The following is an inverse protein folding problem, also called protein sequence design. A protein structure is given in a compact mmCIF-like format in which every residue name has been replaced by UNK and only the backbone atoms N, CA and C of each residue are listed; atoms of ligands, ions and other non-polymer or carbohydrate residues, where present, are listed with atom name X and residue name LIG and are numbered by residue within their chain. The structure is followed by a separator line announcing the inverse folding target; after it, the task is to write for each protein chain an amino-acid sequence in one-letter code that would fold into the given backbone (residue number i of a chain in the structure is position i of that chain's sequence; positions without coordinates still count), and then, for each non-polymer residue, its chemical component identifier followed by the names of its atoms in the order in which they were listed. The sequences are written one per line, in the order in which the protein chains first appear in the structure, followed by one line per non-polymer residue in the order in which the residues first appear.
data_IF_626063091251
#
_entry.id   IF_626063091251
#
_cell.length_a   1.000
_cell.length_b   1.000
_cell.length_c   1.000
_cell.angle_alpha   90.00
_cell.angle_beta   90.00
_cell.angle_gamma   90.00
#
_symmetry.space_group_name_H-M   'P 1'
#
loop_
_entity.id
_entity.type
_entity.pdbx_description
1 polymer ?
#
# COMPACT_ATOMS: atom_id res chain seq x y z
N UNK A 1 22.80 0.87 7.88
CA UNK A 1 21.31 2.09 8.53
C UNK A 1 20.77 0.88 8.21
N UNK A 2 20.19 0.47 9.84
CA UNK A 2 19.82 -0.47 10.29
C UNK A 2 18.58 -1.10 9.36
N UNK A 3 18.18 -2.35 9.18
CA UNK A 3 17.03 -2.87 8.70
C UNK A 3 15.76 -3.05 9.47
N UNK A 4 16.09 -2.96 10.98
CA UNK A 4 15.42 -2.45 12.39
C UNK A 4 14.45 -1.51 11.69
N UNK A 5 14.80 -0.08 11.39
CA UNK A 5 13.88 1.20 11.30
C UNK A 5 13.29 1.32 10.24
N UNK A 6 13.14 0.80 9.06
CA UNK A 6 12.05 1.29 8.37
C UNK A 6 10.50 0.46 8.89
N UNK A 7 10.23 1.11 9.44
CA UNK A 7 8.51 1.13 9.78
C UNK A 7 7.63 0.37 8.94
N UNK A 8 7.78 0.51 7.56
CA UNK A 8 7.08 -0.04 6.33
C UNK A 8 7.38 -1.31 6.22
N UNK A 9 8.32 -2.14 6.22
CA UNK A 9 9.06 -3.31 6.32
C UNK A 9 8.18 -4.41 7.05
N UNK A 10 8.57 -3.48 8.44
CA UNK A 10 7.76 -4.51 9.70
C UNK A 10 6.25 -4.40 9.91
N UNK A 11 5.81 -3.27 8.89
CA UNK A 11 4.02 -3.07 8.08
C UNK A 11 3.77 -4.29 7.47
N UNK A 12 4.63 -4.22 7.11
CA UNK A 12 3.86 -5.47 5.68
C UNK A 12 4.42 -6.62 6.08
N UNK A 13 5.07 -7.45 7.24
CA UNK A 13 5.68 -8.08 7.42
C UNK A 13 6.95 -8.89 6.47
N UNK A 14 7.78 -8.26 6.56
CA UNK A 14 9.28 -8.46 6.15
C UNK A 14 9.18 -8.87 4.63
N UNK A 15 8.14 -8.39 4.05
CA UNK A 15 7.79 -7.98 2.22
C UNK A 15 8.50 -6.95 1.40
N UNK A 16 9.56 -6.95 1.06
CA UNK A 16 10.22 -5.77 0.54
C UNK A 16 9.86 -5.25 -0.88
N UNK A 17 8.71 -6.00 -1.59
CA UNK A 17 8.43 -5.29 -2.42
C UNK A 17 6.74 -4.78 -2.18
N UNK A 18 6.15 -5.29 -0.99
CA UNK A 18 5.01 -4.76 -0.36
C UNK A 18 5.67 -3.76 0.20
N UNK A 19 6.75 -3.30 1.19
CA UNK A 19 7.43 -2.05 1.75
C UNK A 19 7.46 -1.16 0.56
N UNK A 20 7.92 -1.81 -0.38
CA UNK A 20 8.17 -0.63 -2.01
C UNK A 20 7.23 -0.14 -2.34
N UNK A 21 6.09 -1.06 -2.62
CA UNK A 21 4.36 -0.69 -3.29
C UNK A 21 3.75 0.83 -1.96
N UNK A 22 4.20 -0.10 -0.59
CA UNK A 22 3.75 1.00 0.12
C UNK A 22 4.25 2.45 0.50
N UNK A 23 6.05 2.41 0.12
CA UNK A 23 6.12 3.52 0.39
C UNK A 23 5.82 4.65 -1.01
N UNK A 24 5.96 3.98 -2.07
CA UNK A 24 5.21 4.16 -3.59
C UNK A 24 4.09 5.45 -3.37
N UNK A 25 2.80 4.80 -2.36
CA UNK A 25 1.63 4.93 -2.41
C UNK A 25 1.91 6.77 -1.29
N UNK A 26 3.08 6.09 -0.02
CA UNK A 26 2.91 7.43 0.47
C UNK A 26 3.75 8.79 -0.21
N UNK A 27 4.45 8.51 -0.73
CA UNK A 27 5.04 9.46 -1.94
C UNK A 27 3.95 10.07 -2.80
N UNK A 28 3.09 9.09 -3.61
CA UNK A 28 2.15 9.84 -3.82
C UNK A 28 0.87 10.62 -3.38
N UNK A 29 0.67 10.11 -1.80
CA UNK A 29 -0.06 11.23 -0.86
C UNK A 29 0.13 12.38 -0.65
N UNK A 30 1.82 12.11 -0.23
CA UNK A 30 2.01 13.28 -0.11
C UNK A 30 2.50 14.78 -1.37
N UNK A 31 2.43 14.07 -2.56
CA UNK A 31 2.42 14.76 -3.64
C UNK A 31 1.04 15.40 -4.07
N UNK A 32 -0.24 14.58 -3.74
CA UNK A 32 -1.25 15.16 -3.81
C UNK A 32 -1.76 16.48 -3.34
N UNK A 33 -2.20 17.05 -4.20
CA UNK A 33 -2.89 18.48 -3.73
C UNK A 33 -4.48 18.59 -2.66
N UNK A 34 -5.03 16.76 -3.17
CA UNK A 34 -6.24 16.44 -2.12
C UNK A 34 -6.21 16.24 -0.78
N UNK A 35 -4.85 16.08 -0.41
CA UNK A 35 -4.28 15.56 0.59
C UNK A 35 -4.50 16.93 1.35
N UNK A 36 -4.84 16.63 3.09
CA UNK A 36 -5.04 18.01 4.14
C UNK A 36 -3.34 17.77 4.37
N UNK A 37 -2.68 18.82 5.07
CA UNK A 37 -1.82 19.12 5.59
C UNK A 37 -1.15 18.67 6.16
N UNK A 38 -2.24 18.27 7.58
CA UNK A 38 -1.78 17.40 8.71
C UNK A 38 -1.36 16.24 8.42
N UNK A 39 -2.50 15.30 7.47
CA UNK A 39 -1.96 14.23 7.07
C UNK A 39 -0.73 14.11 6.26
N UNK A 40 -0.61 15.19 5.24
CA UNK A 40 0.57 15.05 4.70
C UNK A 40 1.96 15.21 5.52
N UNK A 41 1.55 16.05 6.82
CA UNK A 41 2.76 16.17 7.54
C UNK A 41 3.18 14.82 8.45
N UNK A 42 2.05 13.72 8.87
CA UNK A 42 2.39 12.65 9.66
C UNK A 42 2.91 11.92 8.10
N UNK A 43 2.54 11.40 6.92
CA UNK A 43 2.95 10.79 5.95
C UNK A 43 4.49 11.21 5.68
N UNK A 44 5.03 12.36 6.09
CA UNK A 44 6.54 12.79 5.82
C UNK A 44 7.11 12.71 6.79
N UNK A 45 6.46 12.33 8.53
CA UNK A 45 7.28 11.89 9.16
C UNK A 45 7.63 10.31 9.33
N UNK A 46 6.35 9.45 8.89
CA UNK A 46 6.69 7.95 8.21
C UNK A 46 7.58 7.76 7.22
N UNK A 47 8.02 8.85 6.41
CA UNK A 47 8.79 8.43 5.28
C UNK A 47 9.99 9.33 5.30
N UNK A 48 10.43 9.92 6.93
CA UNK A 48 11.57 10.28 7.37
C UNK A 48 12.14 9.32 8.32
N UNK A 49 11.79 8.20 8.47
CA UNK A 49 11.36 7.58 9.75
C UNK A 49 11.24 8.16 11.51
N UNK A 50 10.37 9.31 11.27
CA UNK A 50 10.11 10.14 12.82
C UNK A 50 8.73 9.22 13.22
N UNK A 51 8.14 8.81 12.54
CA UNK A 51 6.86 8.16 13.17
C UNK A 51 7.12 6.76 12.30
N UNK A 52 5.86 5.48 12.91
CA UNK A 52 5.45 4.66 12.35
C UNK A 52 4.40 4.79 11.22
N UNK A 53 4.44 3.90 10.54
CA UNK A 53 3.14 3.48 9.72
C UNK A 53 2.24 2.96 10.23
N UNK A 54 2.36 2.10 11.55
CA UNK A 54 1.07 1.89 12.30
C UNK A 54 0.49 2.68 12.74
N UNK A 55 1.32 4.13 13.65
CA UNK A 55 0.62 4.97 13.98
C UNK A 55 -0.07 5.86 12.64
N UNK A 56 0.57 5.66 11.98
CA UNK A 56 -0.32 6.89 10.72
C UNK A 56 -1.42 5.98 10.19
N UNK A 57 -1.81 4.90 10.50
CA UNK A 57 -2.60 3.42 10.06
C UNK A 57 -3.84 3.56 10.97
N UNK A 58 -3.61 3.75 12.34
CA UNK A 58 -5.22 4.34 13.10
C UNK A 58 -5.14 5.80 13.07
N UNK A 59 -4.22 6.68 12.47
CA UNK A 59 -5.77 7.95 11.92
C UNK A 59 -7.00 7.51 11.27
N UNK A 60 -8.11 8.15 12.10
CA UNK A 60 -9.53 8.52 11.19
C UNK A 60 -9.26 9.01 9.64
N UNK A 61 -8.15 10.05 9.13
CA UNK A 61 -8.32 9.75 8.09
C UNK A 61 -7.68 9.50 7.27
N UNK A 62 -7.07 8.07 7.83
CA UNK A 62 -6.22 7.02 6.83
C UNK A 62 -7.23 5.59 6.78
N UNK A 63 -7.64 5.52 7.45
CA UNK A 63 -9.39 4.67 7.55
C UNK A 63 -10.16 4.92 6.27
N UNK A 64 -10.71 6.44 6.40
CA UNK A 64 -11.62 7.47 4.90
C UNK A 64 -10.84 6.72 4.32
N UNK A 65 -9.70 7.18 3.77
CA UNK A 65 -9.14 7.04 2.41
C UNK A 65 -8.71 5.97 2.09
N UNK A 66 -8.18 4.39 2.74
CA UNK A 66 -8.50 3.31 2.56
C UNK A 66 -9.47 2.58 2.08
N UNK A 67 -11.20 3.05 2.58
CA UNK A 67 -12.24 2.80 2.54
C UNK A 67 -12.98 3.62 1.20
N UNK A 68 -12.39 4.68 1.03
CA UNK A 68 -12.88 5.00 -0.22
C UNK A 68 -12.04 4.69 -1.43
N UNK A 69 -10.57 4.24 -1.27
CA UNK A 69 -9.77 3.84 -1.72
C UNK A 69 -10.47 2.02 -2.42
N UNK A 70 -10.55 1.38 -1.38
CA UNK A 70 -11.25 -0.10 -1.23
C UNK A 70 -12.34 0.19 -2.00
N UNK A 71 -13.34 0.72 -2.28
CA UNK A 71 -14.66 1.27 -3.05
C UNK A 71 -14.55 1.98 -4.70
N UNK A 72 -13.55 2.81 -4.53
CA UNK A 72 -13.24 2.96 -5.90
C UNK A 72 -12.57 1.44 -6.39
N UNK A 73 -11.79 0.85 -6.06
CA UNK A 73 -11.32 -0.31 -6.46
C UNK A 73 -12.05 -1.20 -7.23
N UNK A 74 -13.31 -1.45 -6.14
CA UNK A 74 -14.64 -2.52 -6.68
C UNK A 74 -14.94 -1.36 -7.51
N UNK A 75 -15.45 -0.88 -7.98
CA UNK A 75 -15.86 -0.69 -8.81
C UNK A 75 -15.45 -0.35 -10.82
N UNK A 76 -13.67 -0.22 -10.09
CA UNK A 76 -13.20 -0.33 -11.35
C UNK A 76 -13.09 -2.08 -11.73
N UNK A 77 -13.16 -2.91 -10.62
CA UNK A 77 -12.87 -4.00 -10.69
C UNK A 77 -14.50 -4.38 -11.74
N UNK A 78 -15.83 -4.21 -11.34
CA UNK A 78 -16.94 -4.56 -11.76
C UNK A 78 -17.67 -3.93 -12.99
N UNK A 79 -16.60 -2.70 -13.30
CA UNK A 79 -16.46 -2.20 -14.69
C UNK A 79 -15.40 -2.79 -15.54
N UNK A 80 -14.83 -3.41 -15.24
CA UNK A 80 -13.65 -4.32 -16.07
C UNK A 80 -14.04 -5.08 -16.84
N UNK A 81 -13.55 -5.12 -17.94
CA UNK A 81 -13.98 -5.91 -19.02
C UNK A 81 -13.96 -8.30 -18.45
N UNK A 82 -14.12 -8.92 -19.02
CA UNK A 82 -14.69 -10.03 -18.83
C UNK A 82 -12.75 -10.82 -19.45
N UNK A 83 -12.49 -10.02 -20.20
CA UNK A 83 -11.29 -10.84 -20.85
C UNK A 83 -9.90 -9.83 -19.85
N UNK A 84 -10.23 -8.43 -19.78
CA UNK A 84 -9.25 -8.48 -18.76
C UNK A 84 -9.15 -9.12 -17.20
N UNK A 85 -9.94 -9.02 -17.07
CA UNK A 85 -10.69 -9.77 -15.39
C UNK A 85 -9.94 -11.07 -15.41
N UNK A 86 -9.69 -12.03 -16.98
CA UNK A 86 -9.22 -13.04 -17.22
C UNK A 86 -7.77 -13.15 -16.98
N UNK A 87 -7.15 -12.13 -17.91
CA UNK A 87 -5.96 -11.98 -18.01
C UNK A 87 -5.39 -11.55 -16.57
N UNK A 88 -5.64 -10.51 -15.27
CA UNK A 88 -5.68 -10.29 -14.44
C UNK A 88 -5.78 -11.73 -13.37
N UNK A 89 -6.30 -12.11 -13.53
CA UNK A 89 -6.48 -13.65 -12.83
C UNK A 89 -5.26 -14.49 -13.11
N UNK A 90 -5.27 -14.76 -14.32
CA UNK A 90 -3.84 -15.64 -14.35
C UNK A 90 -2.64 -15.21 -14.02
N UNK A 91 -2.72 -13.71 -14.56
CA UNK A 91 -1.48 -12.87 -13.70
C UNK A 91 -0.98 -13.27 -12.13
N UNK A 92 -2.43 -12.92 -11.54
CA UNK A 92 -2.49 -13.44 -10.49
C UNK A 92 -1.99 -14.73 -9.55
N UNK A 93 -2.28 -15.89 -10.44
CA UNK A 93 -2.19 -16.84 -10.28
C UNK A 93 -0.59 -17.16 -9.97
N UNK A 94 -0.41 -16.81 -11.39
CA UNK A 94 0.99 -16.89 -11.63
C UNK A 94 2.21 -16.24 -10.60
N UNK A 95 2.02 -14.88 -10.45
CA UNK A 95 2.49 -14.41 -9.07
C UNK A 95 2.66 -15.37 -7.89
N UNK A 96 1.20 -15.27 -7.44
CA UNK A 96 1.15 -16.50 -6.12
C UNK A 96 1.83 -17.48 -6.06
N UNK A 97 2.17 -18.38 -7.53
CA UNK A 97 2.96 -19.52 -7.07
C UNK A 97 4.38 -19.44 -7.48
N UNK A 98 4.86 -18.17 -7.69
CA UNK A 98 6.11 -17.67 -7.70
C UNK A 98 6.29 -17.49 -6.39
N UNK A 99 5.72 -16.65 -5.37
CA UNK A 99 5.66 -16.12 -4.21
C UNK A 99 5.66 -17.40 -3.11
N UNK A 100 4.94 -18.84 -3.56
CA UNK A 100 4.65 -19.32 -2.61
C UNK A 100 5.89 -20.39 -1.57
N UNK A 101 6.14 -20.12 -0.47
CA UNK A 101 7.49 -20.29 -0.13
C UNK A 101 7.75 -22.32 0.41
N UNK A 102 6.45 -22.83 -0.01
CA UNK A 102 6.19 -24.04 0.00
C UNK A 102 7.13 -24.87 -1.07
N UNK A 103 7.92 -24.15 -1.88
CA UNK A 103 8.30 -24.62 -3.27
C UNK A 103 9.82 -24.59 -2.97
N UNK A 104 10.67 -24.30 -1.88
CA UNK A 104 12.11 -23.56 -1.95
C UNK A 104 12.59 -24.80 -0.94
#
# INVERSE_FOLDING_TARGET
MSEERDSLVAFVGRDAEGARSLRAALEALRGSPAVDPTLRAKVDDVLAGRSSMRELAQEPVMRELAERGLDQLRRELAEMPPEDRADLTRRAAAHAAATDPAQR
#
